data_IF_692662088799
#
_entry.id   IF_692662088799
#
_cell.length_a   1.000
_cell.length_b   1.000
_cell.length_c   1.000
_cell.angle_alpha   90.00
_cell.angle_beta   90.00
_cell.angle_gamma   90.00
#
_symmetry.space_group_name_H-M   'P 1'
#
loop_
_entity.id
_entity.type
_entity.pdbx_description
1 polymer ?
#
# COMPACT_ATOMS: atom_id res chain seq x y z
N UNK A 1 1.29 -25.61 15.92
CA UNK A 1 1.34 -26.98 15.60
C UNK A 1 -0.01 -26.88 14.36
N UNK A 2 -1.08 -27.38 14.84
CA UNK A 2 -2.64 -27.13 14.05
C UNK A 2 -2.77 -26.02 13.59
N UNK A 3 -2.85 -24.44 14.03
CA UNK A 3 -3.07 -23.14 13.28
C UNK A 3 -1.95 -22.91 12.35
N UNK A 4 -0.92 -23.52 12.32
CA UNK A 4 0.26 -23.00 11.52
C UNK A 4 0.28 -23.93 10.36
N UNK A 5 -0.24 -24.86 10.39
CA UNK A 5 -0.77 -25.91 9.14
C UNK A 5 -1.77 -25.39 8.82
N UNK A 6 -2.96 -24.99 9.22
CA UNK A 6 -3.88 -24.47 8.64
C UNK A 6 -2.97 -23.05 7.30
N UNK A 7 -2.81 -22.38 8.33
CA UNK A 7 -2.60 -21.02 7.57
C UNK A 7 -1.34 -21.53 6.68
N UNK A 8 -0.46 -22.38 6.69
CA UNK A 8 0.24 -23.03 5.71
C UNK A 8 -0.69 -23.34 4.36
N UNK A 9 -1.86 -24.41 4.83
CA UNK A 9 -2.26 -24.72 3.61
C UNK A 9 -3.14 -23.83 3.00
N UNK A 10 -3.84 -22.16 3.85
CA UNK A 10 -4.30 -21.17 2.70
C UNK A 10 -3.78 -20.48 1.98
N UNK A 11 -1.93 -20.11 2.66
CA UNK A 11 -1.28 -20.03 1.92
C UNK A 11 -0.84 -20.87 0.34
N UNK A 12 -1.11 -21.91 0.59
CA UNK A 12 -0.42 -22.59 -0.52
C UNK A 12 -1.42 -22.93 -1.66
N UNK A 13 -2.52 -23.03 -0.89
CA UNK A 13 -4.04 -22.46 -2.04
C UNK A 13 -4.43 -21.60 -2.63
N UNK A 14 -3.68 -20.45 -2.07
CA UNK A 14 -3.72 -19.40 -2.57
C UNK A 14 -3.01 -19.16 -3.95
N UNK A 15 -1.49 -19.33 -3.21
CA UNK A 15 -0.82 -19.80 -4.38
C UNK A 15 -0.93 -20.09 -5.68
N UNK A 16 -1.86 -21.73 -5.50
CA UNK A 16 -2.50 -22.65 -6.29
C UNK A 16 -3.22 -21.91 -7.13
N UNK A 17 -4.15 -21.65 -6.64
CA UNK A 17 -5.42 -20.23 -7.33
C UNK A 17 -4.46 -18.99 -8.17
N UNK A 18 -3.47 -18.29 -7.66
CA UNK A 18 -2.86 -17.60 -8.58
C UNK A 18 -2.12 -18.24 -9.64
N UNK A 19 -1.63 -19.13 -9.41
CA UNK A 19 -0.99 -19.99 -10.83
C UNK A 19 -2.07 -20.21 -11.50
N UNK A 20 -3.33 -21.00 -11.13
CA UNK A 20 -4.61 -21.43 -12.13
C UNK A 20 -5.01 -19.98 -12.56
N UNK A 21 -5.19 -18.98 -12.07
CA UNK A 21 -5.59 -17.62 -12.63
C UNK A 21 -4.59 -17.06 -13.94
N UNK A 22 -2.87 -17.44 -13.25
CA UNK A 22 -1.79 -17.16 -14.64
C UNK A 22 -1.79 -18.20 -15.46
N UNK A 23 -2.85 -19.29 -15.53
CA UNK A 23 -3.00 -19.99 -16.81
C UNK A 23 -3.81 -20.02 -16.96
N UNK A 24 -5.19 -19.37 -17.00
CA UNK A 24 -6.09 -19.17 -17.52
C UNK A 24 -6.69 -17.26 -17.92
N UNK A 25 -5.84 -16.68 -17.44
CA UNK A 25 -5.88 -15.19 -17.82
C UNK A 25 -3.89 -14.82 -17.75
N UNK A 26 -4.10 -13.86 -17.85
CA UNK A 26 -2.15 -12.87 -18.49
C UNK A 26 -1.52 -12.97 -17.56
N UNK A 27 -0.35 -13.77 -17.00
CA UNK A 27 0.68 -13.67 -16.11
C UNK A 27 0.97 -12.25 -15.57
N UNK A 28 0.86 -11.48 -16.59
CA UNK A 28 1.47 -10.46 -16.02
C UNK A 28 0.23 -9.23 -14.94
N UNK A 29 -0.80 -9.44 -15.35
CA UNK A 29 -2.06 -9.46 -14.29
C UNK A 29 -1.69 -9.84 -12.93
N UNK A 30 -1.93 -11.00 -13.16
CA UNK A 30 -2.02 -11.83 -11.68
C UNK A 30 -0.48 -11.39 -10.74
N UNK A 31 0.67 -11.26 -11.84
CA UNK A 31 1.72 -10.99 -10.73
C UNK A 31 2.11 -9.71 -10.44
N UNK A 32 1.22 -9.00 -10.83
CA UNK A 32 0.87 -7.53 -10.49
C UNK A 32 0.04 -7.27 -9.27
N UNK A 33 -1.21 -7.99 -9.04
CA UNK A 33 -1.75 -8.11 -8.55
C UNK A 33 -1.19 -9.21 -6.81
N UNK A 34 -0.61 -9.83 -7.31
CA UNK A 34 -0.06 -10.63 -5.96
C UNK A 34 1.51 -9.74 -5.46
N UNK A 35 1.67 -9.34 -6.17
CA UNK A 35 3.26 -8.06 -5.94
C UNK A 35 2.44 -7.07 -5.07
N UNK A 36 1.44 -6.60 -5.65
CA UNK A 36 0.66 -5.29 -4.89
C UNK A 36 0.24 -5.90 -3.31
N UNK A 37 -0.51 -6.08 -3.37
CA UNK A 37 -0.94 -6.93 -2.48
C UNK A 37 -0.30 -7.19 -1.11
N UNK A 38 0.71 -7.88 -1.80
CA UNK A 38 1.87 -8.11 -0.70
C UNK A 38 2.64 -6.78 -0.24
N UNK A 39 3.13 -6.50 -0.86
CA UNK A 39 3.65 -4.93 -0.58
C UNK A 39 2.85 -4.37 0.79
N UNK A 40 1.76 -3.93 -0.01
CA UNK A 40 0.49 -3.42 1.00
C UNK A 40 0.44 -4.09 2.12
N UNK A 41 0.12 -5.50 2.21
CA UNK A 41 -0.28 -6.29 3.42
C UNK A 41 1.16 -5.84 4.18
N UNK A 42 2.22 -5.76 4.26
CA UNK A 42 3.21 -5.78 5.11
C UNK A 42 3.75 -4.39 5.63
N UNK A 43 3.28 -3.43 4.26
CA UNK A 43 3.48 -2.54 4.87
C UNK A 43 2.71 -1.33 5.50
N UNK A 44 1.14 -2.19 5.63
CA UNK A 44 -0.29 -2.30 6.47
C UNK A 44 0.19 -2.50 7.88
N UNK A 45 0.51 -3.95 7.95
CA UNK A 45 0.85 -4.43 9.41
C UNK A 45 2.47 -3.57 10.09
N UNK A 46 3.06 -2.58 9.25
CA UNK A 46 4.06 -1.82 9.69
C UNK A 46 3.31 -0.99 10.49
N UNK A 47 2.26 -0.10 9.79
CA UNK A 47 1.56 1.00 10.54
C UNK A 47 0.83 0.84 10.92
N UNK A 48 0.39 -0.50 11.40
CA UNK A 48 -0.38 -0.94 12.57
C UNK A 48 0.17 -1.28 13.70
N UNK A 49 1.36 -1.80 13.43
CA UNK A 49 2.13 -2.52 14.36
C UNK A 49 2.64 -0.68 15.48
N UNK A 50 3.24 0.04 14.65
CA UNK A 50 3.62 1.72 14.53
C UNK A 50 2.55 2.57 14.93
N UNK A 51 1.56 2.63 14.88
CA UNK A 51 0.16 3.38 15.66
C UNK A 51 0.11 4.30 14.02
N UNK A 52 0.64 4.34 13.36
CA UNK A 52 0.91 5.04 11.48
C UNK A 52 0.11 5.53 10.98
N UNK A 53 -1.50 4.96 11.79
CA UNK A 53 -2.80 5.25 10.77
C UNK A 53 -3.50 6.67 10.35
N UNK A 54 -2.77 7.28 11.20
CA UNK A 54 -2.40 9.07 10.48
C UNK A 54 -2.20 9.31 9.37
N UNK A 55 -0.72 8.78 9.57
CA UNK A 55 0.20 9.16 8.39
C UNK A 55 0.19 7.93 7.02
N UNK A 56 -0.97 7.24 6.81
CA UNK A 56 -1.48 6.13 6.19
C UNK A 56 -2.04 6.61 5.73
N UNK A 57 -3.29 7.25 6.34
CA UNK A 57 -4.62 7.65 5.86
C UNK A 57 -4.44 9.11 4.53
N UNK A 58 -3.11 9.85 4.74
CA UNK A 58 -3.03 10.69 3.73
C UNK A 58 -2.21 10.13 3.17
N UNK A 59 -1.38 9.07 2.93
CA UNK A 59 -0.46 8.71 1.70
C UNK A 59 -1.34 8.61 -0.01
N UNK A 60 -2.09 8.28 0.25
CA UNK A 60 -3.53 8.34 -0.61
C UNK A 60 -3.02 9.77 -2.03
N UNK A 61 -3.69 10.68 -1.27
CA UNK A 61 -3.64 12.07 -1.73
C UNK A 61 -1.82 12.65 -1.76
N UNK A 62 -1.22 11.95 -1.35
CA UNK A 62 0.26 12.15 -1.19
C UNK A 62 1.06 11.31 -2.36
N UNK A 63 0.84 10.57 -2.60
CA UNK A 63 0.80 9.31 -3.64
C UNK A 63 0.33 9.92 -5.04
N UNK A 64 -1.02 10.49 -5.20
CA UNK A 64 -1.58 11.19 -6.11
C UNK A 64 -0.90 12.30 -6.83
N UNK A 65 -0.57 13.21 -5.72
CA UNK A 65 0.20 14.70 -5.75
C UNK A 65 1.71 14.44 -6.35
N UNK A 66 2.78 13.33 -5.63
CA UNK A 66 3.61 12.90 -6.06
C UNK A 66 3.74 12.36 -7.41
N UNK A 67 2.71 11.58 -7.42
CA UNK A 67 2.62 11.31 -9.24
C UNK A 67 2.76 11.95 -10.23
N UNK A 68 1.66 12.74 -9.98
CA UNK A 68 1.23 13.75 -10.92
C UNK A 68 2.23 14.99 -11.01
N UNK A 69 2.97 15.71 -10.14
CA UNK A 69 4.34 16.32 -10.24
C UNK A 69 5.40 15.88 -10.51
N UNK A 70 5.79 14.51 -10.02
CA UNK A 70 6.88 13.61 -10.86
C UNK A 70 6.45 13.82 -12.06
N UNK A 71 5.26 13.05 -12.99
CA UNK A 71 5.09 13.07 -14.55
C UNK A 71 5.29 15.00 -15.03
N UNK A 72 4.90 15.80 -14.39
CA UNK A 72 5.29 17.18 -14.40
C UNK A 72 6.38 17.86 -14.39
N UNK A 73 7.56 17.06 -13.54
CA UNK A 73 9.05 17.55 -13.18
C UNK A 73 9.78 16.49 -14.13
N UNK A 74 9.29 15.05 -14.61
CA UNK A 74 9.97 14.22 -15.31
C UNK A 74 9.85 15.47 -17.24
N UNK A 75 8.77 15.73 -17.60
CA UNK A 75 7.84 16.31 -18.72
C UNK A 75 9.36 17.66 -19.03
N UNK A 76 9.36 18.32 -18.04
CA UNK A 76 10.45 19.58 -18.20
C UNK A 76 11.82 19.71 -17.91
N UNK A 77 12.26 18.21 -16.55
CA UNK A 77 13.43 18.29 -16.64
C UNK A 77 14.43 17.10 -17.25
N UNK A 78 13.34 16.24 -16.83
CA UNK A 78 14.17 14.69 -17.43
C UNK A 78 12.96 13.60 -17.59
N UNK A 79 12.47 13.73 -19.51
CA UNK A 79 11.97 12.98 -19.98
C UNK A 79 12.52 11.59 -19.60
N UNK A 80 11.81 10.48 -19.22
CA UNK A 80 11.80 9.31 -18.99
C UNK A 80 11.75 8.77 -17.22
N UNK A 81 12.13 9.63 -16.36
CA UNK A 81 12.19 9.25 -14.67
C UNK A 81 10.82 9.83 -14.19
N UNK A 82 9.75 9.40 -15.00
CA UNK A 82 8.24 9.23 -13.76
C UNK A 82 8.51 9.22 -12.94
N UNK A 83 9.21 8.05 -12.79
CA UNK A 83 8.61 7.11 -11.30
C UNK A 83 9.72 7.48 -10.66
N UNK A 84 10.65 7.62 -10.78
CA UNK A 84 12.10 7.78 -9.53
C UNK A 84 11.67 9.87 -9.23
N UNK A 85 11.75 10.51 -10.20
CA UNK A 85 10.87 11.70 -9.73
C UNK A 85 9.81 11.82 -8.69
N UNK A 86 8.26 10.77 -9.14
CA UNK A 86 7.59 10.74 -7.96
C UNK A 86 7.97 10.10 -6.70
N UNK A 87 9.11 9.18 -6.24
CA UNK A 87 8.89 8.90 -5.55
C UNK A 87 10.02 9.45 -4.97
N UNK A 88 10.87 10.85 -5.47
CA UNK A 88 11.64 11.76 -4.76
C UNK A 88 10.62 12.35 -3.96
N UNK A 89 9.56 13.13 -5.04
CA UNK A 89 8.47 13.88 -4.51
C UNK A 89 8.00 13.51 -3.53
N UNK A 90 7.14 12.04 -3.50
CA UNK A 90 6.23 11.63 -2.28
C UNK A 90 7.27 11.13 -1.25
N UNK A 91 8.04 10.80 -1.53
CA UNK A 91 9.02 10.62 -0.38
C UNK A 91 9.82 12.23 0.75
N UNK A 92 9.64 13.24 -0.38
CA UNK A 92 9.84 14.57 0.09
C UNK A 92 8.76 14.86 1.29
N UNK A 93 7.55 14.45 0.58
CA UNK A 93 5.85 14.56 1.43
C UNK A 93 5.81 14.03 2.27
N UNK A 94 5.93 12.96 2.33
CA UNK A 94 5.75 11.71 3.36
C UNK A 94 6.85 11.90 4.64
N UNK A 95 8.19 12.73 4.27
CA UNK A 95 8.77 12.98 5.43
C UNK A 95 8.69 14.40 6.34
N UNK A 96 7.76 15.30 5.42
CA UNK A 96 7.26 16.24 5.79
C UNK A 96 6.03 16.24 6.70
N UNK A 97 5.16 15.34 6.80
CA UNK A 97 3.61 14.80 7.86
C UNK A 97 5.03 14.13 9.39
N UNK A 98 5.97 12.64 8.49
CA UNK A 98 6.57 12.51 9.09
C UNK A 98 7.26 13.42 10.60
N UNK A 99 7.63 14.87 10.02
CA UNK A 99 8.28 15.48 10.92
C UNK A 99 7.34 16.45 11.59
N UNK A 100 6.18 16.41 11.38
CA UNK A 100 5.02 16.89 12.36
C UNK A 100 4.42 16.34 13.64
N UNK A 101 4.66 14.72 13.01
CA UNK A 101 4.89 14.05 14.16
C UNK A 101 5.67 13.84 15.04
N UNK A 102 6.86 13.99 14.69
CA UNK A 102 7.83 14.45 15.44
C UNK A 102 7.97 15.78 16.32
N UNK A 103 6.88 16.72 15.55
CA UNK A 103 7.11 17.70 16.33
C UNK A 103 5.88 17.62 17.58
N UNK A 104 4.96 16.51 17.35
CA UNK A 104 3.59 16.71 18.62
C UNK A 104 2.72 17.37 17.96
N UNK A 105 2.39 17.54 16.79
CA UNK A 105 1.34 18.21 15.98
C UNK A 105 -0.15 17.11 16.09
N UNK A 106 -1.01 17.73 16.82
CA UNK A 106 -2.13 16.95 16.77
C UNK A 106 -2.54 16.11 15.32
N UNK A 107 -2.56 14.53 15.47
CA UNK A 107 -2.63 13.87 14.19
C UNK A 107 -4.07 14.42 13.37
N UNK A 108 -5.01 14.62 14.15
CA UNK A 108 -6.25 15.45 13.09
C UNK A 108 -6.58 16.15 12.58
N UNK A 109 -5.92 17.70 12.81
CA UNK A 109 -5.32 18.96 12.79
C UNK A 109 -4.38 18.82 11.65
N UNK A 110 -3.17 17.79 11.75
CA UNK A 110 -2.38 17.56 10.44
C UNK A 110 -2.89 16.61 9.46
N UNK A 111 -3.69 15.93 9.68
CA UNK A 111 -4.52 15.29 8.59
C UNK A 111 -5.35 16.17 7.68
N UNK A 112 -6.47 17.15 8.62
CA UNK A 112 -7.29 17.51 8.08
C UNK A 112 -6.26 18.31 6.67
N UNK A 113 -5.00 19.11 7.59
CA UNK A 113 -4.66 19.59 6.36
C UNK A 113 -3.69 19.13 5.41
N UNK A 114 -3.12 18.56 5.90
CA UNK A 114 -2.27 17.63 4.52
C UNK A 114 -3.47 17.13 3.47
N UNK A 115 -4.22 16.43 3.96
CA UNK A 115 -5.86 15.98 3.03
C UNK A 115 -5.98 17.14 2.20
N UNK A 116 -6.34 18.05 2.86
CA UNK A 116 -6.78 19.19 2.29
C UNK A 116 -5.83 19.89 1.26
N UNK A 117 -4.38 20.56 1.76
CA UNK A 117 -3.97 20.96 0.82
C UNK A 117 -3.18 20.09 -0.05
N UNK A 118 -2.95 18.45 -0.04
CA UNK A 118 -2.35 17.51 -0.88
C UNK A 118 -3.67 17.16 -1.52
N UNK A 119 -4.69 17.05 -1.89
CA UNK A 119 -5.86 17.04 -2.45
C UNK A 119 -5.90 18.41 -3.37
N UNK A 120 -5.88 19.11 -3.12
CA UNK A 120 -6.03 20.38 -4.20
C UNK A 120 -5.06 20.53 -5.26
N UNK A 121 -3.88 20.39 -4.25
CA UNK A 121 -2.50 20.32 -5.16
C UNK A 121 -2.48 19.34 -6.21
N UNK A 122 -3.12 17.89 -5.87
CA UNK A 122 -2.94 16.88 -6.83
C UNK A 122 -4.38 17.16 -7.96
N UNK A 123 -5.33 18.05 -7.21
CA UNK A 123 -6.58 18.36 -8.93
C UNK A 123 -6.29 19.61 -9.32
N UNK A 124 -5.33 20.43 -9.25
CA UNK A 124 -4.43 21.22 -9.68
C UNK A 124 -3.58 20.81 -10.29
N UNK A 125 -2.37 19.61 -10.06
CA UNK A 125 -1.85 19.39 -10.82
C UNK A 125 -1.64 18.67 -11.64
N UNK A 126 -2.24 17.75 -11.69
CA UNK A 126 -3.13 16.61 -12.20
C UNK A 126 -3.98 17.41 -13.64
N UNK A 127 -4.69 18.47 -13.33
CA UNK A 127 -5.67 19.21 -14.27
C UNK A 127 -4.41 20.02 -15.19
N UNK A 128 -3.34 20.35 -14.41
CA UNK A 128 -2.27 21.09 -15.76
C UNK A 128 -1.77 19.82 -16.50
N UNK A 129 -1.37 18.83 -15.69
CA UNK A 129 -0.85 18.11 -16.60
C UNK A 129 -1.72 17.28 -17.70
N UNK A 130 -3.17 17.18 -17.58
CA UNK A 130 -4.02 16.67 -18.49
C UNK A 130 -4.00 17.56 -19.90
N UNK A 131 -3.90 19.19 -19.47
CA UNK A 131 -3.52 20.08 -20.16
C UNK A 131 -2.58 20.59 -21.30
N UNK A 132 -1.79 20.24 -20.81
CA UNK A 132 -0.09 21.13 -20.83
C UNK A 132 0.83 19.76 -21.27
N UNK A 133 0.41 18.46 -20.52
CA UNK A 133 1.59 17.89 -21.21
C UNK A 133 1.10 16.62 -21.97
N UNK A 134 1.97 16.27 -22.61
CA UNK A 134 1.79 14.85 -23.75
C UNK A 134 1.98 14.17 -22.98
N UNK A 135 1.04 13.19 -22.26
CA UNK A 135 0.53 12.41 -21.58
C UNK A 135 0.78 11.00 -22.01
N UNK A 136 1.85 10.00 -22.27
CA UNK A 136 1.46 8.88 -23.00
C UNK A 136 0.32 7.66 -22.43
N UNK A 137 -0.38 8.16 -21.14
CA UNK A 137 -1.21 7.11 -20.49
C UNK A 137 -2.48 8.04 -19.48
N UNK A 138 -3.39 7.43 -19.50
CA UNK A 138 -4.59 8.40 -19.26
C UNK A 138 -4.70 8.13 -17.56
N UNK A 139 -4.69 9.51 -17.35
CA UNK A 139 -4.55 9.81 -15.54
C UNK A 139 -5.64 9.34 -14.96
N UNK A 140 -6.88 9.09 -15.65
CA UNK A 140 -7.72 8.59 -15.23
C UNK A 140 -7.70 7.33 -14.45
N UNK A 141 -6.60 6.29 -14.95
CA UNK A 141 -6.01 5.21 -14.51
C UNK A 141 -5.14 5.74 -13.19
N UNK A 142 -4.70 6.44 -12.61
CA UNK A 142 -4.01 6.90 -11.54
C UNK A 142 -5.32 6.87 -10.48
N UNK A 143 -6.45 7.51 -11.06
CA UNK A 143 -7.67 7.54 -9.65
C UNK A 143 -8.04 6.04 -9.11
N UNK A 144 -8.49 5.21 -10.69
CA UNK A 144 -9.35 3.97 -10.46
C UNK A 144 -8.35 3.39 -10.27
N UNK A 145 -7.20 2.93 -10.54
CA UNK A 145 -6.20 2.00 -11.06
C UNK A 145 -6.50 0.99 -11.51
N UNK A 146 -5.98 0.48 -13.05
CA UNK A 146 -5.83 -0.32 -13.90
C UNK A 146 -5.13 -1.60 -14.35
N UNK A 147 -5.05 -2.82 -13.09
CA UNK A 147 -4.20 -3.49 -13.35
C UNK A 147 -3.77 -4.11 -14.63
N UNK A 148 -4.86 -4.47 -15.11
CA UNK A 148 -5.21 -5.11 -16.84
C UNK A 148 -4.40 -3.82 -17.91
N UNK A 149 -4.40 -3.16 -17.09
CA UNK A 149 -3.57 -1.83 -18.61
C UNK A 149 -1.89 -2.00 -18.10
N UNK A 150 -1.81 -2.73 -17.30
CA UNK A 150 -0.19 -3.01 -16.82
C UNK A 150 0.77 -3.52 -17.62
N UNK A 151 1.96 -2.71 -17.53
CA UNK A 151 3.05 -2.43 -18.53
C UNK A 151 4.05 -3.51 -17.81
N UNK A 152 5.02 -4.32 -18.50
CA UNK A 152 6.34 -4.72 -18.19
C UNK A 152 7.26 -3.75 -17.16
N UNK A 153 7.53 -2.59 -17.27
CA UNK A 153 7.85 -1.38 -16.45
C UNK A 153 6.89 -1.76 -15.12
N UNK A 154 5.90 -1.15 -15.51
CA UNK A 154 5.10 -1.30 -13.87
C UNK A 154 5.02 -2.46 -12.94
N UNK A 155 4.77 -3.57 -14.26
CA UNK A 155 4.99 -5.04 -13.00
C UNK A 155 6.45 -4.97 -12.20
N UNK A 156 7.83 -4.62 -13.19
CA UNK A 156 9.38 -4.68 -12.66
C UNK A 156 9.19 -3.93 -11.50
N UNK A 157 8.48 -2.24 -11.21
CA UNK A 157 8.19 -1.27 -10.29
C UNK A 157 7.14 -2.16 -8.77
N UNK A 158 6.10 -2.81 -9.56
CA UNK A 158 5.59 -3.32 -8.31
C UNK A 158 6.57 -4.35 -7.85
N UNK A 159 7.16 -5.31 -8.01
CA UNK A 159 7.77 -6.27 -7.61
C UNK A 159 9.10 -6.06 -7.16
N UNK A 160 9.76 -4.95 -7.16
CA UNK A 160 10.93 -4.38 -6.86
C UNK A 160 10.87 -3.51 -5.49
N UNK A 161 9.39 -2.39 -5.39
CA UNK A 161 9.26 -2.56 -4.72
C UNK A 161 8.60 -3.16 -3.29
N UNK A 162 7.47 -4.21 -3.67
CA UNK A 162 7.35 -5.69 -2.35
C UNK A 162 8.48 -6.06 -1.85
N UNK A 163 9.82 -6.59 -2.98
CA UNK A 163 10.92 -7.26 -2.50
C UNK A 163 11.36 -6.55 -1.36
N UNK A 164 11.59 -4.79 -1.68
CA UNK A 164 12.13 -3.80 -1.10
C UNK A 164 11.42 -4.07 0.31
N UNK A 165 10.04 -3.97 0.26
CA UNK A 165 9.12 -3.78 1.32
C UNK A 165 8.87 -5.02 2.18
N UNK A 166 9.17 -6.26 1.78
CA UNK A 166 9.51 -7.67 2.48
C UNK A 166 10.84 -7.71 2.88
N UNK A 167 11.56 -7.27 2.56
CA UNK A 167 13.41 -6.88 2.78
C UNK A 167 13.65 -6.68 4.22
N UNK A 168 13.19 -5.18 3.52
CA UNK A 168 12.69 -4.01 5.09
C UNK A 168 12.08 -5.07 6.58
N UNK A 169 10.75 -5.90 5.77
CA UNK A 169 10.39 -6.02 6.88
C UNK A 169 11.09 -7.24 7.25
N UNK A 170 11.39 -8.15 7.30
CA UNK A 170 11.69 -9.65 7.91
C UNK A 170 13.14 -9.26 8.88
N UNK A 171 13.82 -7.99 8.35
CA UNK A 171 14.84 -7.26 9.04
C UNK A 171 14.36 -6.44 10.43
N UNK A 172 13.48 -5.71 10.36
CA UNK A 172 12.97 -5.04 11.03
C UNK A 172 11.71 -4.98 11.92
N UNK A 173 10.61 -6.14 11.79
CA UNK A 173 9.57 -6.24 12.26
C UNK A 173 9.50 -6.52 13.83
N UNK A 174 10.54 -7.25 13.89
CA UNK A 174 10.46 -6.90 15.72
C UNK A 174 10.78 -6.05 15.91
N UNK A 175 11.69 -5.16 15.77
CA UNK A 175 12.08 -3.32 16.38
C UNK A 175 11.24 -2.29 16.13
N UNK A 176 10.44 -2.77 15.14
CA UNK A 176 8.94 -1.64 14.32
C UNK A 176 7.78 -2.52 15.51
N UNK A 177 8.01 -3.51 15.86
CA UNK A 177 6.27 -3.79 16.96
C UNK A 177 6.69 -3.60 18.32
N UNK A 178 8.16 -3.46 18.99
CA UNK A 178 8.84 -3.23 19.85
C UNK A 178 8.31 -1.72 20.09
N UNK A 179 8.75 -0.50 19.30
CA UNK A 179 8.80 0.91 19.32
C UNK A 179 7.19 1.00 19.50
N UNK A 180 6.51 0.27 19.06
CA UNK A 180 5.09 0.44 18.67
C UNK A 180 4.30 0.22 20.20
N UNK A 181 5.04 -1.07 20.79
CA UNK A 181 4.37 -0.91 22.23
C UNK A 181 5.15 0.09 23.13
N UNK A 182 6.31 0.46 23.45
CA UNK A 182 6.88 1.29 24.26
C UNK A 182 8.25 1.86 23.67
N UNK A 183 7.87 2.93 23.03
CA UNK A 183 8.85 3.57 22.80
C UNK A 183 9.94 3.84 23.19
N UNK A 184 9.93 4.15 24.75
CA UNK A 184 10.85 4.33 25.89
C UNK A 184 11.85 3.37 26.54
N UNK A 185 10.97 2.17 26.51
CA UNK A 185 12.08 1.17 26.84
C UNK A 185 12.94 0.83 26.23
N UNK A 186 12.32 1.32 24.23
CA UNK A 186 13.33 0.66 23.08
C UNK A 186 14.45 1.68 23.24
N UNK A 187 14.08 2.75 23.62
CA UNK A 187 15.71 3.72 23.13
C UNK A 187 16.64 3.59 24.69
N UNK A 188 15.75 2.84 25.85
CA UNK A 188 16.93 2.74 27.24
C UNK A 188 17.71 1.41 26.98
N UNK A 189 16.58 0.82 25.97
CA UNK A 189 17.94 -0.45 25.25
C UNK A 189 19.02 -0.30 24.00
N UNK A 190 19.06 0.70 23.82
CA UNK A 190 20.10 1.74 22.80
C UNK A 190 19.51 1.34 21.75
N UNK A 191 18.19 1.55 21.13
CA UNK A 191 17.96 1.22 20.05
C UNK A 191 17.55 2.56 19.63
N UNK A 192 18.20 2.93 18.54
CA UNK A 192 18.24 4.55 17.71
C UNK A 192 16.69 4.19 16.86
N UNK A 193 15.54 4.77 17.42
CA UNK A 193 14.13 4.90 16.91
C UNK A 193 14.10 5.69 15.82
N UNK A 194 14.88 6.65 15.62
CA UNK A 194 15.12 7.46 14.27
C UNK A 194 15.37 6.72 12.92
N UNK A 195 16.13 5.85 13.33
CA UNK A 195 16.17 5.18 12.07
C UNK A 195 15.31 3.93 11.50
N UNK A 196 14.09 3.95 12.50
CA UNK A 196 13.27 2.42 12.30
C UNK A 196 12.10 3.52 11.80
N UNK A 197 12.06 5.18 12.34
CA UNK A 197 10.88 5.74 12.02
C UNK A 197 11.37 6.50 9.96
N UNK A 198 12.21 6.62 9.86
CA UNK A 198 12.53 7.09 8.63
C UNK A 198 12.23 5.53 7.95
N UNK A 199 12.46 4.57 8.29
CA UNK A 199 12.49 3.21 7.64
C UNK A 199 11.22 3.24 7.30
N UNK A 200 10.20 3.19 8.25
CA UNK A 200 8.74 2.93 8.27
C UNK A 200 8.38 4.31 7.16
N UNK A 201 8.35 5.32 7.51
CA UNK A 201 8.19 6.25 6.20
C UNK A 201 8.78 6.13 4.92
N UNK A 202 9.81 5.77 4.87
CA UNK A 202 10.56 5.72 3.64
C UNK A 202 9.42 3.80 3.29
N UNK A 203 9.35 3.46 3.69
CA UNK A 203 8.54 2.15 3.37
C UNK A 203 7.08 2.48 3.04
N UNK A 204 6.24 3.43 3.55
CA UNK A 204 5.10 3.80 3.32
C UNK A 204 5.30 4.43 1.97
N UNK A 205 6.40 5.25 1.75
CA UNK A 205 6.11 6.29 0.74
C UNK A 205 6.35 5.74 -0.74
N UNK A 206 7.59 5.18 -0.57
CA UNK A 206 7.66 3.96 -2.11
C UNK A 206 6.93 3.35 -2.12
N UNK A 207 6.16 2.36 -1.39
CA UNK A 207 4.98 1.60 -1.34
C UNK A 207 3.59 1.87 -1.80
N UNK A 208 3.65 3.06 -1.69
CA UNK A 208 2.65 3.92 -1.87
C UNK A 208 2.51 4.66 -3.64
N UNK A 209 3.59 5.22 -3.92
CA UNK A 209 3.87 6.17 -4.61
C UNK A 209 4.22 5.13 -6.36
N UNK A 210 4.92 4.07 -5.63
CA UNK A 210 5.52 3.38 -6.35
C UNK A 210 4.45 1.75 -7.04
N UNK A 211 3.69 2.34 -6.62
CA UNK A 211 2.87 1.11 -6.79
C UNK A 211 1.53 1.93 -7.78
N UNK A 212 1.03 3.03 -7.12
CA UNK A 212 0.08 3.54 -7.61
C UNK A 212 -0.57 4.04 -8.46
N UNK A 213 0.00 3.66 -9.93
CA UNK A 213 -0.59 3.92 -11.36
C UNK A 213 -1.03 2.25 -11.72
N UNK A 214 -1.05 0.98 -10.94
CA UNK A 214 -1.31 0.21 -10.95
C UNK A 214 -2.39 -0.08 -10.28
N UNK A 215 -2.18 0.55 -8.90
CA UNK A 215 -3.24 0.06 -7.86
C UNK A 215 -4.79 1.04 -7.54
N UNK A 216 -3.94 2.11 -8.18
CA UNK A 216 -4.96 3.55 -8.24
C UNK A 216 -4.89 4.14 -6.79
N UNK A 217 -5.56 5.30 -6.96
CA UNK A 217 -5.93 5.84 -5.38
C UNK A 217 -6.95 5.23 -4.44
N UNK A 218 -7.69 4.62 -5.17
CA UNK A 218 -8.51 3.61 -4.73
C UNK A 218 -7.98 2.35 -4.09
N UNK A 219 -7.78 1.60 -4.81
CA UNK A 219 -6.95 0.33 -3.79
C UNK A 219 -5.98 0.53 -2.71
N UNK A 220 -5.12 1.53 -2.61
CA UNK A 220 -4.59 2.20 -2.14
C UNK A 220 -4.98 2.14 -0.58
N UNK A 221 -6.09 2.87 -0.52
CA UNK A 221 -6.53 2.90 0.49
C UNK A 221 -7.21 2.18 1.39
N UNK A 222 -7.76 1.30 1.09
CA UNK A 222 -8.32 -0.36 1.14
C UNK A 222 -7.56 -0.77 1.64
N UNK A 223 -6.14 -1.23 1.10
CA UNK A 223 -5.17 -2.23 1.08
C UNK A 223 -4.27 -1.73 2.56
N UNK A 224 -3.84 -0.11 3.04
CA UNK A 224 -3.40 0.25 3.71
C UNK A 224 -4.31 0.20 5.20
N UNK A 225 -5.25 0.05 5.53
CA UNK A 225 -6.36 0.48 6.25
C UNK A 225 -6.82 -1.03 6.83
N UNK A 226 -7.63 -1.98 5.51
CA UNK A 226 -8.01 -2.73 5.86
C UNK A 226 -6.93 -3.89 6.63
N UNK A 227 -6.40 -4.18 5.60
CA UNK A 227 -5.77 -6.22 6.65
C UNK A 227 -5.26 -5.63 7.65
N UNK A 228 -5.21 -4.91 8.53
CA UNK A 228 -4.45 -4.93 9.78
C UNK A 228 -5.98 -4.48 10.56
N UNK A 229 -6.71 -4.01 9.45
CA UNK A 229 -7.92 -4.05 10.68
C UNK A 229 -8.52 -5.27 10.76
N UNK A 230 -8.83 -6.39 9.61
CA UNK A 230 -9.17 -7.83 9.57
C UNK A 230 -8.07 -8.73 10.41
N UNK A 231 -6.73 -8.48 10.55
CA UNK A 231 -5.81 -9.13 11.55
C UNK A 231 -5.96 -8.97 12.51
N UNK A 232 -6.25 -7.45 13.22
CA UNK A 232 -6.52 -7.34 14.74
C UNK A 232 -7.86 -7.58 15.19
N UNK A 233 -8.97 -8.69 14.53
CA UNK A 233 -9.86 -8.32 15.01
C UNK A 233 -10.04 -10.11 14.95
N UNK A 234 -9.34 -10.63 14.65
CA UNK A 234 -9.04 -12.31 14.11
C UNK A 234 -7.94 -12.73 14.83
N UNK A 235 -6.41 -12.42 14.48
CA UNK A 235 -5.79 -12.49 14.90
C UNK A 235 -5.22 -12.54 16.38
N UNK A 236 -4.34 -13.47 17.60
CA UNK A 236 -4.41 -14.02 18.94
C UNK A 236 -2.85 -14.01 19.11
N UNK A 237 -1.96 -13.22 17.88
CA UNK A 237 -0.73 -13.38 18.08
C UNK A 237 0.09 -11.96 16.95
N UNK A 238 1.24 -11.61 17.29
CA UNK A 238 1.59 -11.03 16.27
C UNK A 238 1.59 -11.76 14.85
N UNK A 239 2.14 -12.55 15.21
CA UNK A 239 2.75 -13.65 13.72
C UNK A 239 1.23 -14.11 12.88
N UNK A 240 0.39 -14.28 14.40
CA UNK A 240 -1.24 -14.44 13.32
C UNK A 240 -1.24 -13.40 12.85
N UNK A 241 -1.20 -12.05 13.01
CA UNK A 241 -1.97 -10.96 12.37
C UNK A 241 -1.12 -10.54 11.16
N UNK A 242 0.31 -10.38 11.14
CA UNK A 242 1.22 -10.72 9.94
C UNK A 242 -0.16 -11.80 8.62
N UNK A 243 0.12 -12.86 8.87
CA UNK A 243 -0.35 -13.84 8.06
C UNK A 243 -1.93 -13.73 7.73
N UNK A 244 -2.78 -13.37 8.91
CA UNK A 244 -4.39 -12.64 8.31
C UNK A 244 -4.24 -11.74 7.33
N UNK A 245 -3.04 -10.24 7.61
CA UNK A 245 -3.61 -9.50 6.95
C UNK A 245 -2.59 -9.89 5.71
N UNK A 246 -1.47 -10.43 4.85
CA UNK A 246 -0.97 -10.91 3.53
C UNK A 246 -2.45 -11.79 3.13
N UNK A 247 -3.01 -13.27 4.19
CA UNK A 247 -4.00 -13.61 3.73
C UNK A 247 -5.37 -13.33 3.11
N UNK A 248 -5.52 -12.38 3.56
CA UNK A 248 -6.89 -11.57 3.39
C UNK A 248 -6.30 -10.12 2.26
N UNK A 249 -5.71 -9.90 2.08
CA UNK A 249 -4.96 -8.87 1.01
C UNK A 249 -5.06 -9.97 -0.75
N UNK A 250 -3.86 -11.48 0.09
CA UNK A 250 -4.15 -11.65 -1.34
C UNK A 250 -5.21 -12.13 -2.15
N UNK A 251 -6.62 -12.85 -0.97
CA UNK A 251 -7.71 -13.69 -1.46
C UNK A 251 -8.33 -12.50 -2.13
N UNK A 252 -8.18 -11.28 -1.12
CA UNK A 252 -9.11 -10.25 -2.17
C UNK A 252 -8.93 -9.55 -3.31
N UNK A 253 -7.34 -9.25 -3.59
CA UNK A 253 -6.90 -9.09 -4.73
C UNK A 253 -6.78 -10.06 -5.61
N UNK A 254 -6.80 -11.28 -5.71
CA UNK A 254 -7.01 -12.74 -6.67
C UNK A 254 -8.26 -12.81 -7.09
N UNK A 255 -9.31 -13.17 -5.88
CA UNK A 255 -10.83 -12.92 -5.91
C UNK A 255 -11.33 -11.45 -6.94
N UNK A 256 -11.00 -10.72 -6.46
CA UNK A 256 -11.36 -9.12 -7.16
C UNK A 256 -10.65 -9.63 -8.36
N UNK A 257 -9.40 -10.19 -8.99
CA UNK A 257 -8.79 -10.01 -10.45
C UNK A 257 -10.16 -10.83 -11.21
N UNK A 258 -9.99 -11.87 -10.29
CA UNK A 258 -10.70 -13.14 -11.10
C UNK A 258 -12.79 -12.98 -11.65
N UNK A 259 -13.17 -12.08 -10.47
CA UNK A 259 -14.76 -11.58 -10.33
C UNK A 259 -14.46 -10.42 -11.43
N UNK A 260 -13.78 -9.59 -11.36
CA UNK A 260 -13.65 -8.28 -12.38
C UNK A 260 -13.64 -8.23 -13.54
N UNK A 261 -12.55 -9.56 -14.00
CA UNK A 261 -12.61 -10.44 -15.45
C UNK A 261 -13.68 -10.80 -16.12
N UNK A 262 -14.78 -11.79 -14.66
CA UNK A 262 -16.08 -12.20 -15.76
C UNK A 262 -17.07 -10.86 -15.47
N UNK A 263 -16.93 -10.06 -14.80
CA UNK A 263 -18.44 -9.05 -14.70
C UNK A 263 -17.76 -8.08 -15.35
N UNK A 264 -16.56 -7.70 -16.08
CA UNK A 264 -16.14 -6.44 -17.09
C UNK A 264 -16.35 -5.57 -16.66
N UNK A 265 -15.86 -5.86 -14.96
CA UNK A 265 -15.57 -4.51 -13.78
C UNK A 265 -13.97 -4.34 -13.43
N UNK A 266 -13.98 -3.40 -12.71
CA UNK A 266 -12.56 -2.63 -12.82
C UNK A 266 -12.02 -3.56 -11.74
N UNK A 267 -10.90 -3.81 -11.64
CA UNK A 267 -10.35 -4.96 -10.66
C UNK A 267 -9.86 -4.52 -9.18
N UNK A 268 -9.38 -3.13 -9.65
CA UNK A 268 -8.75 -2.46 -8.13
C UNK A 268 -10.14 -1.92 -7.13
N UNK A 269 -11.45 -1.51 -8.00
CA UNK A 269 -12.54 -1.48 -6.80
C UNK A 269 -13.19 -2.46 -6.92
N UNK A 270 -13.10 -4.03 -7.66
CA UNK A 270 -13.66 -5.13 -7.00
C UNK A 270 -13.19 -5.79 -5.93
N UNK A 271 -11.19 -5.78 -5.82
CA UNK A 271 -10.49 -6.17 -4.71
C UNK A 271 -10.50 -5.38 -3.61
N UNK A 272 -10.95 -3.82 -3.70
CA UNK A 272 -11.66 -3.16 -2.62
C UNK A 272 -13.12 -3.30 -1.65
N UNK A 273 -13.64 -3.84 -3.00
CA UNK A 273 -15.22 -4.64 -2.53
C UNK A 273 -14.96 -5.59 -1.29
N UNK A 274 -14.29 -7.01 -2.52
CA UNK A 274 -13.99 -8.25 -1.60
C UNK A 274 -13.38 -7.72 0.15
N UNK A 275 -11.89 -6.93 0.06
CA UNK A 275 -11.50 -6.44 1.01
C UNK A 275 -12.57 -6.14 2.30
N UNK A 276 -13.60 -4.95 1.53
CA UNK A 276 -14.82 -4.62 2.82
C UNK A 276 -15.47 -5.53 3.55
N UNK A 277 -15.99 -6.56 2.25
CA UNK A 277 -16.91 -7.70 2.48
C UNK A 277 -16.15 -9.02 3.58
N UNK A 278 -14.95 -9.00 3.47
CA UNK A 278 -13.95 -9.63 4.31
C UNK A 278 -13.91 -9.24 5.62
N UNK A 279 -13.82 -7.65 5.85
CA UNK A 279 -13.43 -6.91 6.95
C UNK A 279 -15.25 -6.88 7.93
N UNK A 280 -15.94 -7.00 7.08
CA UNK A 280 -17.58 -7.21 7.91
C UNK A 280 -17.57 -8.55 8.17
N UNK A 281 -17.44 -9.20 7.78
CA UNK A 281 -17.28 -11.00 7.84
C UNK A 281 -16.47 -11.25 9.13
N UNK A 282 -14.68 -10.63 9.47
CA UNK A 282 -14.54 -10.19 10.57
C UNK A 282 -15.18 -10.17 11.52
N UNK A 283 -15.73 -9.07 11.69
CA UNK A 283 -16.39 -8.13 13.10
C UNK A 283 -17.62 -9.00 13.27
N UNK A 284 -18.48 -9.32 12.22
CA UNK A 284 -19.41 -11.03 12.70
C UNK A 284 -18.85 -12.33 13.46
N UNK A 285 -17.80 -12.84 12.87
CA UNK A 285 -17.15 -13.87 13.84
C UNK A 285 -16.54 -13.75 14.96
N UNK A 286 -16.04 -11.73 15.51
CA UNK A 286 -15.54 -11.54 16.60
C UNK A 286 -16.48 -11.70 17.38
N UNK A 287 -18.20 -11.12 17.40
CA UNK A 287 -19.27 -10.81 18.18
C UNK A 287 -19.75 -12.27 18.46
N UNK A 288 -19.53 -13.60 18.05
CA UNK A 288 -19.84 -14.50 18.21
C UNK A 288 -18.98 -15.09 18.66
#
# INVERSE_FOLDING_TARGET
MKHDLVLAGLLTASLLYALGLSAIYNPLWVLVMVSTSLGFAIVSVIVAYRRLFFLASEMPHVSFLAVSLGIYISYVLWRGFEIVLSIIVGLGLTYIVGYMIHRRVDPSIATSVFVGSTTSLSVLVAYFVLTRVPVAYDIASLIIGDPLLATYSDVIACVLTTIFALVAFIFTYHEQASIGLDRVAVKIAGVDTRVYDLLAYTLLGVSTVGMLKVTGYIMEHVFILMPPAIAFSLARSYRGAVYTAVLSSLLASLIGLHLSILLNLAPSGMAGLIMLLMYIASLLVKRA
#
